data_IF_546934140176
#
_entry.id   IF_546934140176
#
_cell.length_a   1.000
_cell.length_b   1.000
_cell.length_c   1.000
_cell.angle_alpha   90.00
_cell.angle_beta   90.00
_cell.angle_gamma   90.00
#
_symmetry.space_group_name_H-M   'P 1'
#
loop_
_entity.id
_entity.type
_entity.pdbx_description
1 polymer ?
#
# COMPACT_ATOMS: atom_id res chain seq x y z
N UNK A 1 -21.98 -4.41 -12.73
CA UNK A 1 -22.41 -5.82 -13.84
C UNK A 1 -21.57 -5.84 -15.05
N UNK A 2 -20.17 -6.14 -15.01
CA UNK A 2 -19.67 -6.27 -16.74
C UNK A 2 -20.55 -7.46 -17.38
N UNK A 3 -21.04 -7.12 -18.43
CA UNK A 3 -21.93 -7.96 -19.30
C UNK A 3 -20.96 -8.26 -20.58
N UNK A 4 -20.91 -9.98 -20.35
CA UNK A 4 -19.65 -10.66 -20.93
C UNK A 4 -19.98 -10.30 -22.89
N UNK A 5 -18.93 -9.30 -23.16
CA UNK A 5 -19.28 -9.42 -24.54
C UNK A 5 -17.95 -9.70 -24.62
N UNK A 6 -18.17 -10.24 -25.63
CA UNK A 6 -16.58 -11.05 -26.68
C UNK A 6 -16.24 -10.79 -27.86
N UNK A 7 -17.46 -9.71 -28.55
CA UNK A 7 -17.01 -8.80 -29.60
C UNK A 7 -15.88 -7.77 -29.50
N UNK A 8 -15.87 -7.19 -27.68
CA UNK A 8 -15.49 -6.14 -27.01
C UNK A 8 -14.11 -6.82 -26.67
N UNK A 9 -14.31 -7.86 -26.31
CA UNK A 9 -12.86 -8.73 -26.06
C UNK A 9 -11.79 -9.22 -27.28
N UNK A 10 -12.57 -9.63 -27.89
CA UNK A 10 -11.90 -9.54 -29.39
C UNK A 10 -11.59 -8.30 -30.11
N UNK A 11 -11.91 -7.06 -29.77
CA UNK A 11 -11.60 -5.71 -30.38
C UNK A 11 -11.01 -5.25 -29.40
N UNK A 12 -10.46 -5.61 -28.11
CA UNK A 12 -9.51 -4.86 -27.41
C UNK A 12 -8.02 -6.27 -26.84
N UNK A 13 -8.37 -6.78 -27.94
CA UNK A 13 -6.93 -7.85 -27.48
C UNK A 13 -6.71 -8.14 -25.87
N UNK A 14 -7.72 -8.13 -25.22
CA UNK A 14 -7.27 -8.00 -23.64
C UNK A 14 -8.41 -9.17 -23.19
N UNK A 15 -8.01 -10.30 -22.49
CA UNK A 15 -9.02 -11.28 -21.66
C UNK A 15 -9.74 -10.72 -20.19
N UNK A 16 -10.39 -11.73 -19.81
CA UNK A 16 -11.04 -10.70 -18.67
C UNK A 16 -9.99 -10.72 -17.10
N UNK A 17 -8.87 -11.66 -17.83
CA UNK A 17 -8.02 -11.75 -16.53
C UNK A 17 -7.22 -10.48 -16.56
N UNK A 18 -6.41 -9.73 -17.93
CA UNK A 18 -5.97 -8.86 -18.31
C UNK A 18 -7.00 -7.74 -17.93
N UNK A 19 -7.92 -7.59 -17.81
CA UNK A 19 -8.73 -6.25 -17.29
C UNK A 19 -8.98 -6.52 -16.01
N UNK A 20 -8.98 -7.72 -14.90
CA UNK A 20 -9.23 -7.25 -13.70
C UNK A 20 -7.69 -7.28 -13.40
N UNK A 21 -6.70 -7.49 -13.58
CA UNK A 21 -5.58 -7.14 -13.65
C UNK A 21 -5.18 -5.90 -13.47
N UNK A 22 -5.70 -5.39 -14.57
CA UNK A 22 -5.59 -3.62 -15.04
C UNK A 22 -5.95 -2.82 -13.99
N UNK A 23 -7.30 -3.54 -13.82
CA UNK A 23 -8.45 -2.85 -13.26
C UNK A 23 -8.06 -2.69 -11.67
N UNK A 24 -7.29 -4.00 -11.04
CA UNK A 24 -7.55 -4.29 -9.80
C UNK A 24 -6.11 -4.16 -9.32
N UNK A 25 -5.11 -3.68 -9.63
CA UNK A 25 -3.93 -2.91 -9.51
C UNK A 25 -3.93 -1.94 -8.16
N UNK A 26 -3.32 -2.29 -7.44
CA UNK A 26 -2.87 -1.06 -6.24
C UNK A 26 -1.60 -0.29 -6.25
N UNK A 27 -1.83 1.19 -6.40
CA UNK A 27 -0.91 1.78 -7.13
C UNK A 27 -0.69 3.06 -5.91
N UNK A 28 0.99 2.99 -5.49
CA UNK A 28 1.28 3.34 -4.06
C UNK A 28 2.67 4.53 -4.45
N UNK A 29 2.71 5.39 -4.22
CA UNK A 29 3.54 6.37 -3.99
C UNK A 29 3.98 6.61 -2.50
N UNK A 30 5.56 6.36 -2.27
CA UNK A 30 5.98 6.19 -1.18
C UNK A 30 7.43 7.76 -1.26
N UNK A 31 7.62 8.19 -0.73
CA UNK A 31 8.22 9.71 -0.52
C UNK A 31 9.16 9.17 0.70
N UNK A 32 10.14 8.57 0.90
CA UNK A 32 11.18 8.43 1.62
C UNK A 32 11.99 9.74 2.48
N UNK A 33 12.78 10.04 3.26
CA UNK A 33 13.31 10.72 3.80
C UNK A 33 14.96 10.31 2.88
N UNK A 34 15.61 11.43 3.16
CA UNK A 34 17.17 11.08 2.49
C UNK A 34 17.90 10.41 3.43
N UNK A 35 17.30 9.61 3.93
CA UNK A 35 18.64 8.26 5.10
C UNK A 35 19.16 7.46 4.48
N UNK A 36 20.39 6.68 5.33
CA UNK A 36 20.84 5.74 4.42
C UNK A 36 20.26 4.65 5.00
N UNK A 37 19.91 3.29 3.99
CA UNK A 37 20.12 1.75 3.82
C UNK A 37 18.96 1.41 4.60
N UNK A 38 17.48 1.80 3.85
CA UNK A 38 16.50 1.74 4.61
C UNK A 38 15.16 0.91 3.94
N UNK A 39 14.76 0.37 4.46
CA UNK A 39 13.51 -0.94 3.76
C UNK A 39 12.23 0.29 3.72
N UNK A 40 11.83 0.74 2.32
CA UNK A 40 10.33 0.94 2.20
C UNK A 40 9.48 0.73 1.73
N UNK A 41 9.44 -1.20 1.76
CA UNK A 41 8.40 -1.67 1.71
C UNK A 41 8.36 -2.83 2.14
N UNK A 42 7.48 -3.92 2.54
CA UNK A 42 7.70 -5.50 2.49
C UNK A 42 6.82 -6.14 2.02
N UNK A 43 7.73 -7.21 1.14
CA UNK A 43 6.92 -7.54 0.18
C UNK A 43 6.84 -9.22 0.41
N UNK A 44 6.24 -9.92 1.67
CA UNK A 44 6.54 -11.06 1.76
C UNK A 44 5.85 -12.35 1.58
N UNK A 45 6.64 -12.80 0.37
CA UNK A 45 6.35 -13.69 -0.73
C UNK A 45 5.80 -13.47 -2.07
N UNK A 46 5.60 -12.02 -2.23
CA UNK A 46 4.62 -11.81 -2.92
C UNK A 46 5.64 -10.51 -4.16
N UNK A 47 6.77 -10.78 -4.17
CA UNK A 47 7.63 -9.90 -4.70
C UNK A 47 8.10 -9.67 -6.33
N UNK A 48 7.29 -11.66 -7.10
CA UNK A 48 7.01 -11.37 -8.39
C UNK A 48 5.88 -10.57 -8.20
N UNK A 49 4.78 -10.20 -7.65
CA UNK A 49 3.48 -9.63 -7.98
C UNK A 49 3.62 -7.84 -7.59
N UNK A 50 4.95 -7.31 -7.74
CA UNK A 50 5.32 -6.40 -7.37
C UNK A 50 6.13 -5.25 -8.47
N UNK A 51 5.94 -3.84 -8.75
CA UNK A 51 6.86 -3.71 -9.83
C UNK A 51 7.14 -2.16 -9.07
N UNK A 52 8.58 -2.04 -8.86
CA UNK A 52 8.96 -1.07 -8.24
C UNK A 52 9.83 0.08 -9.18
N UNK A 53 9.65 1.56 -9.05
CA UNK A 53 10.28 2.54 -10.28
C UNK A 53 10.56 3.33 -8.72
N UNK A 54 11.59 4.17 -9.17
CA UNK A 54 12.35 5.11 -8.52
C UNK A 54 12.14 6.76 -9.23
N UNK A 55 11.40 7.92 -9.04
CA UNK A 55 11.29 8.64 -9.56
C UNK A 55 10.18 8.87 -11.18
N UNK A 56 10.76 9.13 -11.77
CA UNK A 56 10.07 8.99 -13.35
C UNK A 56 10.71 7.93 -14.01
N UNK A 57 11.62 7.14 -13.56
CA UNK A 57 12.25 6.27 -14.38
C UNK A 57 11.25 4.64 -14.85
N UNK A 58 11.27 4.65 -16.21
CA UNK A 58 10.23 3.30 -16.78
C UNK A 58 11.10 2.02 -16.01
N UNK A 59 13.01 2.18 -15.57
CA UNK A 59 13.51 0.81 -15.39
C UNK A 59 12.96 0.00 -13.71
N UNK A 60 12.30 -0.89 -14.15
CA UNK A 60 11.89 -1.86 -12.85
C UNK A 60 12.82 -2.00 -11.58
N UNK A 61 12.68 -1.64 -10.79
CA UNK A 61 14.18 -2.16 -9.72
C UNK A 61 13.40 -3.24 -8.65
N UNK A 62 14.12 -4.63 -8.34
CA UNK A 62 13.84 -5.55 -8.06
C UNK A 62 14.92 -5.79 -6.26
N UNK A 63 14.44 -4.36 -5.71
CA UNK A 63 14.86 -4.28 -4.50
C UNK A 63 13.69 -3.58 -3.27
N UNK A 64 14.02 -3.47 -2.38
CA UNK A 64 12.64 -3.31 -1.30
C UNK A 64 13.43 -2.45 -0.52
N UNK A 65 14.50 -1.55 -0.93
CA UNK A 65 15.56 -0.88 0.02
C UNK A 65 16.05 0.00 -0.97
N UNK A 66 16.72 1.77 -0.10
CA UNK A 66 17.24 1.83 -0.84
C UNK A 66 18.74 1.98 -0.41
N UNK A 67 19.95 2.27 -1.26
CA UNK A 67 21.12 2.19 -0.84
C UNK A 67 21.59 3.57 -0.39
N UNK A 68 22.64 3.66 0.46
CA UNK A 68 23.16 5.11 1.68
C UNK A 68 23.34 5.53 0.11
N UNK A 69 23.24 6.63 -0.09
CA UNK A 69 23.86 8.24 -0.62
C UNK A 69 22.54 8.19 -2.01
N UNK A 70 22.00 7.32 -2.20
CA UNK A 70 20.74 7.45 -3.36
C UNK A 70 19.97 8.62 -3.23
N UNK A 71 20.01 9.25 -3.96
CA UNK A 71 19.03 10.59 -3.95
C UNK A 71 17.34 10.23 -4.68
N UNK A 72 16.76 9.44 -3.88
CA UNK A 72 15.35 8.60 -4.79
C UNK A 72 14.39 9.72 -4.28
N UNK A 73 13.43 10.57 -4.74
CA UNK A 73 12.22 11.47 -3.94
C UNK A 73 10.97 10.64 -4.09
N UNK A 74 10.66 9.83 -4.61
CA UNK A 74 9.69 9.07 -4.90
C UNK A 74 9.96 7.79 -5.51
N UNK A 75 8.96 6.62 -4.76
CA UNK A 75 8.90 5.31 -5.17
C UNK A 75 7.60 5.11 -5.37
N UNK A 76 7.27 4.83 -6.66
CA UNK A 76 6.19 4.38 -7.47
C UNK A 76 6.60 2.70 -7.22
N UNK A 77 5.48 1.94 -6.45
CA UNK A 77 5.07 1.00 -6.07
C UNK A 77 3.39 0.34 -7.07
N UNK A 78 3.58 -0.62 -7.59
CA UNK A 78 2.14 -1.94 -8.69
C UNK A 78 2.45 -2.64 -7.70
N UNK A 79 1.53 -2.96 -7.45
CA UNK A 79 0.71 -4.71 -6.55
C UNK A 79 0.03 -4.90 -7.53
N UNK A 80 0.29 -5.67 -8.50
CA UNK A 80 -0.97 -6.56 -9.38
C UNK A 80 -1.71 -7.46 -8.43
N UNK A 81 -3.15 -8.01 -9.17
CA UNK A 81 -4.04 -8.72 -8.72
C UNK A 81 -3.65 -9.68 -7.90
N UNK A 82 -2.87 -10.20 -8.02
CA UNK A 82 -1.90 -11.75 -6.99
C UNK A 82 -1.44 -11.20 -6.04
N UNK A 83 -1.58 -10.07 -5.86
CA UNK A 83 -0.86 -9.45 -4.07
C UNK A 83 -2.40 -10.03 -3.10
N UNK A 84 -2.23 -10.41 -2.39
CA UNK A 84 -3.33 -10.73 -1.76
C UNK A 84 -3.36 -10.30 0.06
N UNK A 85 -2.73 -9.87 0.03
CA UNK A 85 -2.38 -9.29 1.46
C UNK A 85 -1.76 -7.86 1.81
N UNK A 86 -2.02 -7.03 2.77
CA UNK A 86 -1.17 -5.93 2.89
C UNK A 86 -0.80 -6.02 4.88
N UNK A 87 -0.79 -7.11 5.13
CA UNK A 87 -0.46 -7.51 6.57
C UNK A 87 0.84 -7.11 6.29
N UNK A 88 1.27 -6.25 7.10
CA UNK A 88 2.93 -5.31 7.65
C UNK A 88 3.57 -4.95 6.67
N UNK A 89 2.78 -4.80 5.26
CA UNK A 89 3.46 -4.28 3.97
C UNK A 89 4.69 -3.13 4.26
N UNK A 90 4.35 -2.05 4.96
CA UNK A 90 5.34 -1.13 5.70
C UNK A 90 5.79 -1.00 6.93
N UNK A 91 5.58 -2.41 7.88
CA UNK A 91 6.44 -2.89 8.71
C UNK A 91 7.50 -1.88 9.18
N UNK A 92 8.04 -1.30 9.96
CA UNK A 92 9.02 -0.74 10.41
C UNK A 92 10.22 -0.15 9.20
N UNK A 93 9.03 0.30 8.40
CA UNK A 93 10.02 1.24 7.19
C UNK A 93 9.69 2.68 7.52
N UNK A 94 11.18 2.96 8.79
CA UNK A 94 11.05 3.55 9.64
C UNK A 94 11.17 5.53 9.12
N UNK A 95 11.75 5.16 7.46
CA UNK A 95 12.35 6.46 6.80
C UNK A 95 11.51 7.11 5.72
N UNK A 96 10.03 6.73 5.47
CA UNK A 96 8.89 7.18 4.38
C UNK A 96 8.79 8.35 5.45
N UNK A 97 8.67 9.12 4.91
CA UNK A 97 7.92 10.88 5.42
C UNK A 97 6.13 11.06 4.65
N UNK A 98 5.72 10.32 3.67
CA UNK A 98 4.57 10.12 2.94
C UNK A 98 4.51 9.00 2.16
N UNK A 99 3.39 8.59 2.55
CA UNK A 99 2.49 7.02 1.31
C UNK A 99 1.07 7.77 0.91
N UNK A 100 0.89 7.92 -0.22
CA UNK A 100 -0.08 7.90 -1.01
C UNK A 100 -0.80 6.58 -1.87
N UNK A 101 -1.84 5.92 -1.70
CA UNK A 101 -2.36 5.03 -2.50
C UNK A 101 -3.35 5.80 -3.56
N UNK A 102 -2.55 5.94 -4.96
CA UNK A 102 -3.24 6.58 -5.91
C UNK A 102 -4.57 5.68 -6.13
N UNK A 103 -4.23 4.35 -6.45
CA UNK A 103 -5.23 3.79 -6.91
C UNK A 103 -5.50 2.14 -5.22
N UNK A 104 -6.57 2.28 -5.63
CA UNK A 104 -6.93 1.42 -4.82
C UNK A 104 -8.01 0.27 -4.76
N UNK A 105 -8.68 -0.02 -6.18
CA UNK A 105 -9.88 -1.09 -6.23
C UNK A 105 -9.90 -2.06 -6.24
N UNK A 106 -10.12 -2.70 -4.95
CA UNK A 106 -9.59 -4.08 -4.13
C UNK A 106 -10.50 -4.67 -3.30
N UNK A 107 -11.49 -5.12 -3.10
CA UNK A 107 -12.50 -5.72 -2.22
C UNK A 107 -12.02 -7.28 -1.69
N UNK A 108 -11.14 -7.73 -2.18
CA UNK A 108 -10.28 -9.21 -1.40
C UNK A 108 -9.31 -9.43 -0.59
N UNK A 109 -9.17 -7.92 -0.21
CA UNK A 109 -8.23 -7.82 1.14
C UNK A 109 -8.85 -8.16 2.47
N UNK A 110 -8.52 -8.71 3.14
CA UNK A 110 -8.94 -8.92 4.44
C UNK A 110 -8.19 -9.03 5.82
N UNK A 111 -6.57 -8.37 5.46
CA UNK A 111 -5.68 -8.45 6.60
C UNK A 111 -4.60 -7.46 6.37
N UNK A 112 -5.14 -6.48 7.57
CA UNK A 112 -3.94 -4.93 7.19
C UNK A 112 -3.38 -4.82 8.48
N UNK A 113 -3.62 -5.87 9.13
CA UNK A 113 -2.87 -6.03 10.25
C UNK A 113 -1.13 -5.61 10.47
N UNK A 114 -0.95 -4.48 11.27
CA UNK A 114 0.67 -4.06 10.88
C UNK A 114 1.05 -3.35 9.95
N UNK A 115 -0.32 -3.00 9.37
CA UNK A 115 0.80 -2.46 7.62
C UNK A 115 1.15 -1.48 7.83
N UNK A 116 1.44 -0.42 8.72
CA UNK A 116 2.61 0.85 8.97
C UNK A 116 2.97 0.67 10.45
N UNK A 117 2.66 -0.35 11.23
CA UNK A 117 3.46 -0.69 12.08
C UNK A 117 4.93 0.03 12.44
N UNK A 118 5.29 0.52 13.48
CA UNK A 118 6.62 0.90 13.75
C UNK A 118 7.09 1.98 11.91
N UNK A 119 6.14 2.69 11.71
CA UNK A 119 6.34 3.87 10.37
C UNK A 119 6.74 5.18 11.34
N UNK A 120 7.73 4.96 12.07
CA UNK A 120 8.23 6.27 12.94
C UNK A 120 8.22 7.46 12.55
N UNK A 121 8.56 7.92 11.07
CA UNK A 121 9.06 8.98 10.76
C UNK A 121 7.45 9.62 9.27
N UNK A 122 6.51 8.61 9.37
CA UNK A 122 5.40 8.76 8.42
C UNK A 122 4.50 10.36 9.20
N UNK A 123 4.31 11.36 8.16
CA UNK A 123 4.44 12.38 8.21
C UNK A 123 2.67 12.81 7.70
N UNK A 124 2.54 11.90 6.53
CA UNK A 124 1.52 12.21 5.75
C UNK A 124 1.16 10.59 5.38
N UNK A 125 0.01 10.44 5.23
CA UNK A 125 -0.88 9.28 4.98
C UNK A 125 -2.23 9.47 4.48
N UNK A 126 -2.37 9.47 2.91
CA UNK A 126 -3.25 9.62 1.66
C UNK A 126 -4.21 7.82 1.51
N UNK A 127 -4.93 7.69 2.54
CA UNK A 127 -5.90 6.50 2.53
C UNK A 127 -7.32 6.84 1.44
N UNK A 128 -7.76 8.16 1.05
CA UNK A 128 -8.72 8.26 0.82
C UNK A 128 -9.40 7.93 -0.45
N UNK A 129 -8.91 6.25 -1.48
CA UNK A 129 -9.30 5.14 -2.52
C UNK A 129 -9.10 3.99 -1.51
N UNK A 130 -8.92 4.02 -0.14
CA UNK A 130 -9.05 2.54 0.56
C UNK A 130 -10.59 2.30 0.75
N UNK A 131 -10.79 0.97 0.18
CA UNK A 131 -12.25 -0.17 0.51
C UNK A 131 -11.87 -0.92 1.42
N UNK A 132 -11.68 -1.11 2.64
CA UNK A 132 -11.90 -1.97 3.97
C UNK A 132 -12.98 -2.93 4.24
N UNK A 133 -14.54 -2.90 3.57
CA UNK A 133 -15.72 -3.38 3.56
C UNK A 133 -15.29 -4.99 3.87
N UNK A 134 -14.44 -5.73 3.52
CA UNK A 134 -14.17 -7.39 3.88
C UNK A 134 -12.52 -7.12 4.46
N UNK A 135 -12.34 -6.08 5.11
CA UNK A 135 -11.17 -6.32 6.10
C UNK A 135 -11.61 -6.80 7.51
N UNK A 136 -11.23 -7.97 7.59
CA UNK A 136 -11.24 -8.40 9.24
C UNK A 136 -10.49 -7.92 10.73
N UNK A 137 -9.03 -7.61 9.98
CA UNK A 137 -8.05 -7.60 10.94
C UNK A 137 -7.30 -6.50 10.80
N UNK A 138 -6.69 -5.24 11.98
CA UNK A 138 -6.78 -4.39 11.81
C UNK A 138 -5.41 -4.10 12.83
N UNK A 139 -5.18 -5.21 13.76
CA UNK A 139 -4.68 -5.09 14.86
C UNK A 139 -3.41 -4.32 14.42
N UNK A 140 -2.68 -3.63 15.24
CA UNK A 140 -1.60 -2.30 15.46
C UNK A 140 -1.11 -1.40 14.15
N UNK A 141 -2.34 -1.52 13.30
CA UNK A 141 -2.24 -0.86 11.70
C UNK A 141 -1.53 0.22 11.70
N UNK A 142 -1.81 1.16 12.27
CA UNK A 142 -0.80 2.30 12.75
C UNK A 142 0.10 2.35 14.12
N UNK A 143 0.42 1.36 14.81
CA UNK A 143 1.16 1.59 15.72
C UNK A 143 2.45 2.10 16.14
N UNK A 144 2.65 3.17 16.90
CA UNK A 144 3.96 4.46 16.36
C UNK A 144 4.28 4.70 15.19
N UNK A 145 2.79 4.88 15.35
CA UNK A 145 3.18 5.91 13.89
C UNK A 145 3.19 7.32 14.80
N UNK A 146 4.55 7.82 15.21
CA UNK A 146 4.93 8.58 16.10
C UNK A 146 4.73 10.03 16.09
N UNK A 147 4.96 10.28 13.95
CA UNK A 147 5.09 11.69 13.28
C UNK A 147 3.65 11.93 12.43
N UNK A 148 2.85 10.97 12.53
CA UNK A 148 1.08 11.40 11.85
C UNK A 148 0.91 12.25 12.59
N UNK A 149 -0.16 12.86 12.39
CA UNK A 149 -0.65 13.96 12.99
C UNK A 149 -2.09 13.96 12.52
N UNK A 150 -2.65 13.70 11.48
CA UNK A 150 -3.69 13.39 11.12
C UNK A 150 -4.56 12.18 9.84
N UNK A 151 -5.30 11.46 10.16
CA UNK A 151 -5.26 10.37 9.62
C UNK A 151 -6.95 10.61 9.14
N UNK A 152 -7.24 10.41 7.77
CA UNK A 152 -8.70 10.70 7.33
C UNK A 152 -9.02 9.06 7.22
N UNK A 153 -10.18 8.76 7.48
CA UNK A 153 -10.51 7.59 8.20
C UNK A 153 -12.40 7.50 7.38
N UNK A 154 -12.51 8.29 6.77
CA UNK A 154 -13.82 8.29 6.98
C UNK A 154 -14.72 7.63 5.78
N UNK A 155 -13.56 7.02 4.89
CA UNK A 155 -13.82 5.48 3.91
C UNK A 155 -13.75 4.47 4.23
N UNK A 156 -13.27 4.02 5.92
CA UNK A 156 -12.92 3.15 6.82
C UNK A 156 -14.44 2.29 7.39
N UNK A 157 -14.50 1.12 6.40
CA UNK A 157 -15.62 0.50 6.71
C UNK A 157 -15.12 -0.63 7.82
N UNK A 158 -15.77 -0.29 9.20
CA UNK A 158 -15.14 -1.62 10.71
C UNK A 158 -16.48 -2.88 10.64
N UNK A 159 -17.27 -2.89 9.85
CA UNK A 159 -18.49 -3.62 10.07
C UNK A 159 -18.04 -4.81 10.23
N UNK A 160 -17.10 -5.28 9.33
CA UNK A 160 -16.61 -6.76 9.04
C UNK A 160 -15.44 -7.08 10.17
N UNK A 161 -14.56 -5.94 10.92
CA UNK A 161 -13.33 -6.40 11.36
C UNK A 161 -13.60 -6.74 12.78
N UNK A 162 -12.52 -7.78 13.17
CA UNK A 162 -12.76 -8.56 14.48
C UNK A 162 -11.98 -8.69 15.65
N UNK A 163 -10.28 -7.57 14.83
CA UNK A 163 -9.23 -7.15 15.93
C UNK A 163 -9.30 -5.72 15.03
N UNK A 164 -8.84 -5.29 16.04
CA UNK A 164 -8.27 -3.46 16.54
C UNK A 164 -7.79 -3.49 17.28
N UNK A 165 -7.00 -4.08 18.19
CA UNK A 165 -6.32 -4.40 19.22
C UNK A 165 -5.06 -2.99 18.73
N UNK A 166 -4.67 -2.46 19.70
CA UNK A 166 -3.58 -1.11 20.01
C UNK A 166 -3.36 -0.67 18.30
N UNK A 167 -4.37 -0.41 18.08
CA UNK A 167 -4.84 0.27 16.56
C UNK A 167 -3.82 1.31 16.13
N UNK A 168 -3.86 2.39 17.11
CA UNK A 168 -3.36 3.65 17.51
C UNK A 168 -2.38 3.78 18.88
N UNK A 169 -1.71 2.70 19.11
CA UNK A 169 -1.31 2.82 20.39
C UNK A 169 0.21 3.30 20.02
N UNK A 170 0.68 3.99 20.40
CA UNK A 170 1.81 5.48 20.34
C UNK A 170 1.89 6.07 19.38
N UNK A 171 0.61 6.33 18.74
CA UNK A 171 0.57 7.40 18.03
C UNK A 171 0.87 8.80 18.71
N UNK A 172 2.30 9.38 18.91
CA UNK A 172 1.94 10.52 19.79
C UNK A 172 1.30 11.85 19.30
N UNK A 173 1.74 11.87 17.91
CA UNK A 173 1.72 13.31 17.15
C UNK A 173 0.12 13.53 16.94
N UNK A 174 -0.71 12.29 16.91
CA UNK A 174 -2.46 12.08 16.37
C UNK A 174 -3.13 13.11 17.36
N UNK A 175 -3.63 13.80 16.29
CA UNK A 175 -4.84 14.43 16.95
C UNK A 175 -6.46 14.21 16.21
#
# INVERSE_FOLDING_TARGET
MIIYNNRLQKRLNKDINDYINEYSKIVIEIYPYPYENINFINLFGGASYAHIYFDDNEKEIKRTYLNPGEKVTKIKVILDYRYKTLCGLFKECRSIRKISFIKFNRNNINNMSFMFSECLLLEELDLSHFNTDNVKDMQKMFMSCEKLKELNLLNFSTKKVKNMSHIFEKCKSLE
#
